data_IF_104225255329
#
_entry.id   IF_104225255329
#
_cell.length_a   1.000
_cell.length_b   1.000
_cell.length_c   1.000
_cell.angle_alpha   90.00
_cell.angle_beta   90.00
_cell.angle_gamma   90.00
#
_symmetry.space_group_name_H-M   'P 1'
#
loop_
_entity.id
_entity.type
_entity.pdbx_description
1 polymer ?
#
# COMPACT_ATOMS: atom_id res chain seq x y z
N UNK A 1 9.87 10.32 1.21
CA UNK A 1 10.26 9.16 0.24
C UNK A 1 9.96 10.46 -0.89
N UNK A 2 11.23 11.11 -1.36
CA UNK A 2 10.61 12.71 -1.90
C UNK A 2 10.46 11.89 -3.62
N UNK A 3 10.72 10.34 -3.84
CA UNK A 3 10.47 9.80 -5.26
C UNK A 3 8.92 9.60 -5.93
N UNK A 4 8.24 9.42 -4.60
CA UNK A 4 6.77 9.31 -4.75
C UNK A 4 6.03 10.11 -5.66
N UNK A 5 5.76 9.55 -6.94
CA UNK A 5 4.69 9.86 -7.79
C UNK A 5 3.41 9.17 -8.36
N UNK A 6 2.92 10.48 -8.18
CA UNK A 6 0.90 10.43 -8.01
C UNK A 6 0.65 9.72 -6.74
N UNK A 7 1.07 10.30 -5.73
CA UNK A 7 1.17 9.86 -4.31
C UNK A 7 1.07 8.19 -3.90
N UNK A 8 0.61 7.93 -3.24
CA UNK A 8 1.00 6.47 -2.77
C UNK A 8 0.09 6.12 -0.93
N UNK A 9 -0.12 4.88 -1.28
CA UNK A 9 -1.29 4.56 0.02
C UNK A 9 -0.12 3.02 0.84
N UNK A 10 -0.61 3.18 2.41
CA UNK A 10 -0.04 1.85 2.74
C UNK A 10 -1.07 1.33 2.70
N UNK A 11 -1.07 0.23 2.80
CA UNK A 11 -1.77 -1.06 3.13
C UNK A 11 -1.38 -2.52 3.88
N UNK A 12 -1.69 -2.52 4.98
CA UNK A 12 -1.66 -3.46 5.92
C UNK A 12 -1.88 -4.45 5.22
N UNK A 13 -1.09 -5.79 5.24
CA UNK A 13 -1.47 -6.84 4.66
C UNK A 13 -0.27 -8.02 5.42
N UNK A 14 -0.95 -9.39 5.06
CA UNK A 14 -0.74 -10.61 5.17
C UNK A 14 0.35 -11.67 4.31
N UNK A 15 -0.33 -10.63 2.93
CA UNK A 15 0.13 -11.49 1.47
C UNK A 15 1.37 -10.69 1.51
N UNK A 16 2.08 -11.78 0.68
CA UNK A 16 3.52 -11.56 0.23
C UNK A 16 3.25 -11.01 -0.98
N UNK A 17 4.11 -9.50 -0.99
CA UNK A 17 4.34 -8.82 -1.91
C UNK A 17 5.81 -8.48 -2.58
N UNK A 18 6.38 -8.55 -3.31
CA UNK A 18 7.43 -7.79 -3.52
C UNK A 18 7.35 -6.27 -4.25
N UNK A 19 8.65 -6.02 -4.30
CA UNK A 19 9.07 -4.37 -4.74
C UNK A 19 8.86 -4.91 -6.43
N UNK A 20 7.83 -3.89 -7.22
CA UNK A 20 7.20 -3.88 -8.40
C UNK A 20 6.81 -4.65 -8.65
N UNK A 21 5.55 -5.88 -8.23
CA UNK A 21 4.64 -6.24 -8.56
C UNK A 21 3.51 -5.28 -8.36
N UNK A 22 2.92 -5.59 -9.72
CA UNK A 22 1.62 -5.04 -10.24
C UNK A 22 0.08 -5.12 -9.61
N UNK A 23 -0.63 -4.55 -8.61
CA UNK A 23 -1.58 -4.57 -7.92
C UNK A 23 -2.74 -3.89 -8.91
N UNK A 24 -3.74 -4.50 -8.75
CA UNK A 24 -5.55 -4.00 -8.86
C UNK A 24 -5.88 -4.73 -7.57
N UNK A 25 -6.86 -3.44 -7.18
CA UNK A 25 -7.76 -3.08 -5.49
C UNK A 25 -9.15 -2.40 -5.98
N UNK A 26 -9.68 -2.76 -5.12
CA UNK A 26 -10.80 -1.77 -4.90
C UNK A 26 -10.68 -1.22 -3.70
N UNK A 27 -10.84 0.03 -3.50
CA UNK A 27 -10.55 1.10 -2.48
C UNK A 27 -12.05 1.64 -2.26
N UNK A 28 -12.07 2.01 -0.61
CA UNK A 28 -13.41 2.56 0.06
C UNK A 28 -12.72 3.49 0.37
N UNK A 29 -13.51 4.62 0.21
CA UNK A 29 -12.96 6.00 0.71
C UNK A 29 -14.09 6.41 1.50
N UNK A 30 -13.87 7.29 3.00
CA UNK A 30 -15.10 7.77 3.53
C UNK A 30 -15.63 8.69 2.94
N UNK A 31 -16.89 8.67 2.81
CA UNK A 31 -18.07 9.31 2.24
C UNK A 31 -18.34 9.18 1.03
N UNK A 32 -17.80 8.07 0.34
CA UNK A 32 -17.88 7.89 -1.00
C UNK A 32 -18.85 6.40 -0.81
N UNK A 33 -19.55 6.48 -1.55
CA UNK A 33 -20.75 5.08 -1.41
C UNK A 33 -20.38 3.97 -2.18
N UNK A 34 -19.30 4.03 -3.29
CA UNK A 34 -19.19 2.99 -4.79
C UNK A 34 -17.49 3.05 -4.17
N UNK A 35 -17.23 1.95 -4.26
CA UNK A 35 -15.28 1.48 -4.41
C UNK A 35 -14.94 1.74 -5.58
N UNK A 36 -13.50 2.04 -5.64
CA UNK A 36 -12.75 2.78 -6.62
C UNK A 36 -11.49 1.91 -6.64
N UNK A 37 -11.76 1.68 -8.14
CA UNK A 37 -11.01 0.26 -8.80
C UNK A 37 -9.54 0.85 -8.81
N UNK A 38 -8.76 0.85 -8.58
CA UNK A 38 -6.88 1.21 -8.48
C UNK A 38 -6.02 0.12 -8.94
N UNK A 39 -5.50 0.34 -10.02
CA UNK A 39 -3.96 -0.47 -10.44
C UNK A 39 -2.91 0.20 -10.13
N UNK A 40 -2.18 -0.38 -9.26
CA UNK A 40 -0.79 0.33 -8.53
C UNK A 40 0.21 -0.69 -8.82
N UNK A 41 1.65 -0.17 -7.97
CA UNK A 41 2.58 -0.36 -8.07
C UNK A 41 3.55 -0.88 -6.71
N UNK A 42 3.77 -1.36 -6.55
CA UNK A 42 4.58 -1.99 -4.85
C UNK A 42 5.93 -1.10 -5.35
N UNK A 43 6.04 -0.19 -4.14
CA UNK A 43 7.30 0.92 -4.10
C UNK A 43 8.21 1.12 -2.94
N UNK A 44 7.24 0.10 -1.91
CA UNK A 44 7.88 -0.04 -0.82
C UNK A 44 6.97 -1.67 0.00
N UNK A 45 8.14 -2.12 0.96
CA UNK A 45 7.31 -3.17 1.94
C UNK A 45 8.31 -2.96 2.89
N UNK A 46 7.17 -2.84 4.31
CA UNK A 46 7.62 -2.84 5.38
C UNK A 46 8.30 -4.06 6.05
N UNK A 47 9.64 -4.51 6.37
CA UNK A 47 10.27 -5.78 7.03
C UNK A 47 9.09 -5.87 8.21
N UNK A 48 8.93 -7.70 8.24
CA UNK A 48 8.81 -7.75 9.69
C UNK A 48 9.89 -7.12 10.83
N UNK A 49 8.94 -6.69 11.59
CA UNK A 49 10.52 -6.26 12.67
C UNK A 49 10.59 -4.98 12.62
N UNK A 50 10.49 -3.76 11.61
CA UNK A 50 10.49 -2.80 11.33
C UNK A 50 9.91 -1.57 12.31
N UNK A 51 8.84 -1.91 12.82
CA UNK A 51 8.06 -1.64 13.91
C UNK A 51 8.77 -1.64 15.61
N UNK A 52 9.43 -0.50 15.37
CA UNK A 52 10.11 -0.02 16.54
C UNK A 52 10.13 -0.03 17.79
N UNK A 53 8.91 -0.64 18.25
CA UNK A 53 8.78 -1.09 19.60
C UNK A 53 9.33 -2.20 19.75
N UNK A 54 10.76 -2.46 20.34
CA UNK A 54 11.27 -3.54 21.17
C UNK A 54 11.27 -2.28 22.49
N UNK A 55 10.28 -2.57 23.55
CA UNK A 55 9.96 -1.65 24.65
C UNK A 55 8.82 -1.83 25.27
#
# INVERSE_FOLDING_TARGET
MPFVKNGGLFIPTNSNYRLGDEVFMLLNLMGEDEKLPVAGRVIWVTPKGAQGNQG
#
